data_IF_098942674992
#
_entry.id   IF_098942674992
#
_cell.length_a   1.000
_cell.length_b   1.000
_cell.length_c   1.000
_cell.angle_alpha   90.00
_cell.angle_beta   90.00
_cell.angle_gamma   90.00
#
_symmetry.space_group_name_H-M   'P 1'
#
loop_
_entity.id
_entity.type
_entity.pdbx_description
1 polymer ?
#
# COMPACT_ATOMS: atom_id res chain seq x y z
N UNK A 1 5.70 20.57 -9.74
CA UNK A 1 5.06 19.29 -9.43
C UNK A 1 5.17 18.56 -7.70
N UNK A 2 4.07 18.29 -7.50
CA UNK A 2 4.44 17.78 -6.12
C UNK A 2 3.86 16.60 -6.29
N UNK A 3 4.80 15.40 -5.36
CA UNK A 3 4.38 14.19 -4.74
C UNK A 3 3.71 13.64 -4.26
N UNK A 4 2.58 13.61 -4.23
CA UNK A 4 1.25 12.99 -2.92
C UNK A 4 1.72 11.52 -2.94
N UNK A 5 1.21 11.03 -1.45
CA UNK A 5 1.54 9.48 -1.01
C UNK A 5 0.04 9.52 -0.89
N UNK A 6 -0.29 8.15 -1.00
CA UNK A 6 -1.42 7.29 -0.28
C UNK A 6 -1.21 6.24 0.28
N UNK A 7 -1.29 6.08 1.53
CA UNK A 7 -1.18 4.81 2.59
C UNK A 7 -2.60 3.98 2.72
N UNK A 8 -2.38 2.44 1.93
CA UNK A 8 -3.50 1.62 2.49
C UNK A 8 -3.28 0.98 3.23
N UNK A 9 -4.18 0.08 4.25
CA UNK A 9 -4.06 -0.40 5.47
C UNK A 9 -4.54 -1.41 5.13
N UNK A 10 -4.54 -2.82 5.40
CA UNK A 10 -5.23 -3.95 5.39
C UNK A 10 -4.74 -4.65 6.67
N UNK A 11 -6.01 -5.85 7.32
CA UNK A 11 -5.68 -6.79 7.77
C UNK A 11 -5.67 -7.99 7.26
N UNK A 12 -6.15 -7.91 6.23
CA UNK A 12 -5.80 -9.43 5.40
C UNK A 12 -4.66 -9.33 4.70
N UNK A 13 -3.57 -9.72 5.15
CA UNK A 13 -2.34 -9.57 4.74
C UNK A 13 -2.39 -10.95 3.99
N UNK A 14 -2.85 -11.43 2.88
CA UNK A 14 -2.69 -12.84 2.10
C UNK A 14 -2.36 -12.12 0.39
N UNK A 15 -1.57 -12.85 0.17
CA UNK A 15 -1.15 -12.84 -1.61
C UNK A 15 -2.72 -11.94 -2.22
N UNK A 16 -3.86 -12.56 -2.33
CA UNK A 16 -4.73 -11.82 -2.93
C UNK A 16 -5.08 -10.20 -2.25
N UNK A 17 -5.27 -10.25 -1.16
CA UNK A 17 -5.68 -9.41 -0.99
C UNK A 17 -4.66 -8.04 -1.11
N UNK A 18 -3.47 -8.48 -1.43
CA UNK A 18 -2.50 -7.45 -1.28
C UNK A 18 -1.75 -7.35 -3.00
N UNK A 19 -2.56 -8.53 -3.89
CA UNK A 19 -2.26 -7.93 -4.62
C UNK A 19 -3.80 -7.30 -5.94
N UNK A 20 -5.00 -7.12 -4.89
CA UNK A 20 -5.97 -6.71 -5.19
C UNK A 20 -5.76 -5.48 -5.14
N UNK A 21 -5.30 -4.70 -3.43
CA UNK A 21 -4.69 -3.54 -3.73
C UNK A 21 -4.28 -2.80 -4.77
N UNK A 22 -2.80 -3.62 -4.82
CA UNK A 22 -1.66 -3.31 -5.85
C UNK A 22 -2.25 -2.61 -7.33
N UNK A 23 -3.22 -3.85 -7.88
CA UNK A 23 -3.83 -3.46 -8.65
C UNK A 23 -4.93 -2.68 -8.84
N UNK A 24 -5.85 -2.22 -8.03
CA UNK A 24 -6.69 -1.02 -7.74
C UNK A 24 -5.85 0.22 -7.78
N UNK A 25 -5.42 0.30 -6.81
CA UNK A 25 -4.58 2.01 -6.83
C UNK A 25 -3.63 1.83 -8.50
N UNK A 26 -3.05 0.89 -8.85
CA UNK A 26 -2.02 1.40 -9.70
C UNK A 26 -3.16 1.54 -11.09
N UNK A 27 -4.59 0.99 -11.52
CA UNK A 27 -5.31 1.59 -12.11
C UNK A 27 -5.51 2.28 -11.84
N UNK A 28 -5.47 3.25 -11.15
CA UNK A 28 -6.38 4.76 -10.63
C UNK A 28 -4.98 6.11 -10.86
N UNK A 29 -3.90 5.33 -11.57
CA UNK A 29 -2.50 6.16 -12.04
C UNK A 29 -1.48 6.43 -10.65
N UNK A 30 -1.48 5.37 -9.63
CA UNK A 30 -0.66 5.12 -8.42
C UNK A 30 0.68 4.39 -8.48
N UNK A 31 1.70 4.85 -8.09
CA UNK A 31 2.67 4.00 -8.55
C UNK A 31 3.13 3.67 -6.94
N UNK A 32 3.38 1.62 -6.73
CA UNK A 32 3.84 1.26 -6.19
C UNK A 32 4.95 2.00 -5.13
N UNK A 33 5.39 2.02 -4.09
CA UNK A 33 6.62 3.17 -3.31
C UNK A 33 7.43 2.34 -2.44
N UNK A 34 6.31 1.22 -1.26
CA UNK A 34 6.65 0.27 -0.51
C UNK A 34 5.64 -0.50 0.13
N UNK A 35 5.92 -1.33 0.67
CA UNK A 35 5.23 -2.03 1.99
C UNK A 35 5.94 -2.47 2.91
N UNK A 36 4.92 -2.00 4.09
CA UNK A 36 5.70 -2.52 5.36
C UNK A 36 4.57 -3.27 5.71
N UNK A 37 4.94 -4.35 6.88
CA UNK A 37 4.09 -5.47 7.86
C UNK A 37 4.79 -4.61 9.50
N UNK A 38 2.93 -4.95 9.63
CA UNK A 38 3.19 -5.01 11.82
C UNK A 38 3.03 -6.44 12.04
N UNK A 39 4.18 -6.48 12.89
CA UNK A 39 4.17 -8.18 13.69
C UNK A 39 3.36 -8.11 14.82
N UNK A 40 2.73 -9.27 15.34
CA UNK A 40 2.46 -9.11 16.90
C UNK A 40 3.50 -10.16 17.32
N UNK A 41 3.75 -9.83 18.67
CA UNK A 41 5.10 -10.35 19.33
C UNK A 41 5.26 -12.12 19.49
N UNK A 42 4.05 -12.50 19.45
CA UNK A 42 4.48 -13.75 19.35
C UNK A 42 3.71 -14.64 17.71
N UNK A 43 3.30 -13.82 16.72
CA UNK A 43 2.57 -14.16 15.61
C UNK A 43 4.00 -14.24 14.64
N UNK A 44 3.91 -15.13 13.62
CA UNK A 44 4.87 -16.02 12.73
C UNK A 44 4.24 -14.98 11.73
N UNK A 45 2.97 -14.50 11.56
CA UNK A 45 2.28 -13.66 10.18
C UNK A 45 1.91 -12.11 10.76
N UNK A 46 2.16 -11.24 10.11
CA UNK A 46 1.77 -10.09 10.07
C UNK A 46 0.65 -9.57 10.25
N UNK A 47 0.03 -9.15 11.25
CA UNK A 47 -1.07 -8.40 11.66
C UNK A 47 -1.72 -8.05 10.70
N UNK A 48 -0.73 -6.92 10.36
CA UNK A 48 -1.10 -5.69 9.45
C UNK A 48 -0.15 -5.23 8.14
N UNK A 49 -0.74 -4.57 7.63
CA UNK A 49 0.15 -4.48 6.16
C UNK A 49 -0.41 -2.67 5.68
N UNK A 50 0.66 -2.13 5.75
CA UNK A 50 0.48 -0.49 4.79
C UNK A 50 1.41 -0.29 3.25
N UNK A 51 0.32 -0.27 2.59
CA UNK A 51 0.71 -0.13 0.84
C UNK A 51 1.21 1.29 0.83
N UNK A 52 2.15 1.28 0.64
CA UNK A 52 2.23 3.30 0.14
C UNK A 52 2.44 3.23 -1.35
N UNK A 53 1.24 4.33 -1.40
CA UNK A 53 1.48 4.61 -3.49
C UNK A 53 2.17 5.76 -3.32
N UNK A 54 2.57 6.87 -4.45
CA UNK A 54 2.93 7.75 -4.75
C UNK A 54 2.70 8.08 -6.04
N UNK A 55 2.35 9.49 -6.68
CA UNK A 55 1.78 9.93 -7.84
C UNK A 55 2.78 11.30 -8.00
N UNK A 56 2.53 11.89 -8.89
CA UNK A 56 2.94 13.48 -9.03
C UNK A 56 2.01 14.17 -9.49
N UNK A 57 1.75 15.04 -8.84
CA UNK A 57 0.40 15.86 -9.38
C UNK A 57 1.30 17.08 -9.99
N UNK A 58 0.56 17.92 -10.60
CA UNK A 58 0.65 19.63 -11.27
C UNK A 58 0.26 20.13 -10.49
N UNK A 59 0.71 21.47 -10.00
CA UNK A 59 0.38 22.48 -9.32
C UNK A 59 0.11 23.36 -10.12
N UNK A 60 -1.15 23.73 -10.05
CA UNK A 60 -1.89 25.26 -11.03
C UNK A 60 -0.94 26.39 -10.36
#
# INVERSE_FOLDING_TARGET
MATVYKVVETSDVTGDALERILNEWTAEGWRFEMMQFAMRDSSKRPAMAFVTFVREREEA
#
